data_IF_139313663992
#
_entry.id   IF_139313663992
#
_cell.length_a   1.000
_cell.length_b   1.000
_cell.length_c   1.000
_cell.angle_alpha   90.00
_cell.angle_beta   90.00
_cell.angle_gamma   90.00
#
_symmetry.space_group_name_H-M   'P 1'
#
loop_
_entity.id
_entity.type
_entity.pdbx_description
1 polymer ?
#
# COMPACT_ATOMS: atom_id res chain seq x y z
N UNK A 1 20.73 12.02 -19.63
CA UNK A 1 19.04 12.23 -18.54
C UNK A 1 18.40 11.23 -19.35
N UNK A 2 18.41 9.75 -18.52
CA UNK A 2 17.87 9.09 -19.53
C UNK A 2 16.20 9.66 -18.88
N UNK A 3 15.19 9.97 -20.29
CA UNK A 3 13.92 10.24 -20.09
C UNK A 3 13.03 9.41 -19.33
N UNK A 4 12.68 9.47 -18.63
CA UNK A 4 11.41 8.20 -18.08
C UNK A 4 10.06 8.33 -19.12
N UNK A 5 9.83 7.18 -19.47
CA UNK A 5 8.96 6.83 -20.48
C UNK A 5 7.34 7.26 -19.23
N UNK A 6 6.86 8.28 -19.58
CA UNK A 6 5.26 8.12 -18.66
C UNK A 6 4.23 7.83 -19.39
N UNK A 7 4.51 6.73 -19.88
CA UNK A 7 3.42 6.44 -20.61
C UNK A 7 2.59 5.55 -20.03
N UNK A 8 1.34 6.03 -19.88
CA UNK A 8 0.26 5.45 -18.81
C UNK A 8 -0.66 4.49 -19.52
N UNK A 9 -0.41 3.05 -18.69
CA UNK A 9 -0.80 1.64 -19.47
C UNK A 9 -2.22 1.63 -18.39
N UNK A 10 -3.17 1.21 -18.82
CA UNK A 10 -4.46 1.06 -18.87
C UNK A 10 -4.38 -0.60 -18.33
N UNK A 11 -4.50 -0.81 -17.07
CA UNK A 11 -4.50 -2.23 -15.90
C UNK A 11 -5.78 -2.64 -16.38
N UNK A 12 -6.05 -4.21 -16.68
CA UNK A 12 -7.46 -4.58 -16.72
C UNK A 12 -7.45 -5.90 -15.76
N UNK A 13 -8.27 -5.95 -14.27
CA UNK A 13 -8.42 -6.66 -13.36
C UNK A 13 -9.49 -7.74 -13.39
N UNK A 14 -9.28 -8.91 -13.05
CA UNK A 14 -10.23 -9.71 -12.09
C UNK A 14 -10.26 -9.63 -10.50
N UNK A 15 -11.49 -8.96 -10.20
CA UNK A 15 -11.39 -8.39 -8.44
C UNK A 15 -12.52 -9.25 -7.88
N UNK A 16 -12.42 -9.50 -6.27
CA UNK A 16 -13.65 -9.68 -6.20
C UNK A 16 -14.28 -8.17 -5.04
N UNK A 17 -15.78 -8.86 -5.15
CA UNK A 17 -16.12 -7.94 -4.58
C UNK A 17 -15.54 -7.13 -2.83
N UNK A 18 -14.72 -7.96 -1.95
CA UNK A 18 -13.96 -7.60 -1.32
C UNK A 18 -12.86 -6.25 -1.53
N UNK A 19 -11.84 -6.97 -2.40
CA UNK A 19 -11.21 -6.25 -3.50
C UNK A 19 -11.80 -4.34 -4.07
N UNK A 20 -13.07 -4.86 -4.18
CA UNK A 20 -13.58 -2.89 -4.33
C UNK A 20 -13.72 -2.38 -3.19
N UNK A 21 -13.94 -3.39 -2.72
CA UNK A 21 -14.49 -2.47 -1.14
C UNK A 21 -13.43 -2.04 -0.47
N UNK A 22 -12.03 -2.98 -0.81
CA UNK A 22 -10.74 -2.51 -0.21
C UNK A 22 -10.31 -1.42 -0.73
N UNK A 23 -10.34 -0.90 -1.98
CA UNK A 23 -9.83 -0.11 -2.81
C UNK A 23 -10.99 1.22 -2.53
N UNK A 24 -12.00 0.99 -2.26
CA UNK A 24 -12.70 2.29 -2.14
C UNK A 24 -12.88 2.43 -0.03
N UNK A 25 -12.24 1.67 0.58
CA UNK A 25 -11.86 1.93 1.71
C UNK A 25 -10.40 2.59 1.38
N UNK A 26 -9.60 2.16 1.06
CA UNK A 26 -8.25 3.04 0.62
C UNK A 26 -8.35 4.49 0.04
N UNK A 27 -8.91 4.19 -0.96
CA UNK A 27 -9.44 5.50 -1.26
C UNK A 27 -10.13 6.87 -0.48
N UNK A 28 -10.64 6.63 0.43
CA UNK A 28 -11.61 7.82 1.22
C UNK A 28 -10.22 7.35 2.44
N UNK A 29 -9.68 6.51 2.75
CA UNK A 29 -8.48 7.20 4.16
C UNK A 29 -7.26 7.96 3.13
N UNK A 30 -7.19 7.61 1.92
CA UNK A 30 -5.79 8.46 1.32
C UNK A 30 -6.36 9.60 0.78
N UNK A 31 -7.06 9.74 0.92
CA UNK A 31 -8.28 11.24 -0.05
C UNK A 31 -7.96 11.57 -1.44
N UNK A 32 -8.01 10.06 -1.78
CA UNK A 32 -7.45 9.87 -3.33
C UNK A 32 -8.49 10.17 -4.38
N UNK A 33 -8.39 11.27 -5.46
CA UNK A 33 -9.07 11.50 -6.66
C UNK A 33 -9.24 10.04 -7.34
N UNK A 34 -8.87 9.48 -7.07
CA UNK A 34 -9.42 7.74 -7.83
C UNK A 34 -8.92 6.44 -7.18
N UNK A 35 -9.59 5.69 -7.55
CA UNK A 35 -9.44 4.13 -7.14
C UNK A 35 -7.61 3.75 -7.59
N UNK A 36 -7.77 4.17 -8.62
CA UNK A 36 -6.02 3.61 -9.24
C UNK A 36 -5.11 4.65 -8.66
N UNK A 37 -5.73 5.46 -8.40
CA UNK A 37 -4.29 6.35 -7.33
C UNK A 37 -4.12 5.87 -6.21
N UNK A 38 -5.02 5.59 -5.58
CA UNK A 38 -5.41 4.86 -4.01
C UNK A 38 -4.70 3.86 -4.22
N UNK A 39 -4.57 2.68 -5.15
CA UNK A 39 -4.22 1.38 -5.17
C UNK A 39 -2.61 1.71 -5.56
N UNK A 40 -2.43 2.70 -6.39
CA UNK A 40 -1.08 2.84 -6.76
C UNK A 40 0.01 3.71 -5.41
N UNK A 41 -0.39 4.52 -4.75
CA UNK A 41 -0.44 5.13 -3.65
C UNK A 41 -0.07 3.56 -2.86
N UNK A 42 -0.77 2.70 -2.26
CA UNK A 42 -0.85 1.74 -1.44
C UNK A 42 0.17 0.48 -1.90
N UNK A 43 0.47 0.72 -2.82
CA UNK A 43 1.63 -0.50 -4.08
C UNK A 43 3.38 0.82 -3.31
N UNK A 44 3.28 1.52 -3.74
CA UNK A 44 4.45 2.25 -3.34
C UNK A 44 4.69 2.45 -1.94
N UNK A 45 3.62 2.27 -0.90
CA UNK A 45 3.75 2.22 0.45
C UNK A 45 3.92 0.39 0.80
N UNK A 46 3.27 -0.23 0.07
CA UNK A 46 4.27 -1.28 0.68
C UNK A 46 5.32 -1.86 -0.29
N UNK A 47 5.99 -1.45 -1.11
CA UNK A 47 7.17 -1.52 -1.83
C UNK A 47 8.15 -1.15 -0.43
N UNK A 48 7.78 0.24 -0.17
CA UNK A 48 8.91 0.55 0.45
C UNK A 48 8.63 0.30 2.18
N UNK A 49 8.08 -0.35 2.81
CA UNK A 49 7.89 -1.06 3.74
C UNK A 49 8.05 -2.76 3.73
N UNK A 50 8.59 -3.25 2.51
CA UNK A 50 9.73 -4.27 2.42
C UNK A 50 10.56 -4.04 1.96
N UNK A 51 10.99 -2.98 1.36
CA UNK A 51 12.33 -2.64 1.46
C UNK A 51 13.07 -2.56 2.91
N UNK A 52 12.29 -1.68 4.03
CA UNK A 52 12.50 -1.75 5.07
C UNK A 52 12.83 -2.86 5.73
N UNK A 53 11.40 -3.53 5.72
CA UNK A 53 11.94 -5.29 6.63
C UNK A 53 13.26 -5.76 5.54
N UNK A 54 13.53 -5.90 4.60
CA UNK A 54 14.72 -6.69 4.15
C UNK A 54 15.73 -6.26 4.49
N UNK A 55 16.08 -5.02 4.55
CA UNK A 55 16.85 -3.88 5.21
C UNK A 55 17.18 -4.22 6.79
N UNK A 56 16.17 -5.08 6.90
CA UNK A 56 16.35 -5.72 8.72
C UNK A 56 16.14 -4.76 9.68
N UNK A 57 15.26 -3.72 9.20
CA UNK A 57 14.32 -2.80 10.05
C UNK A 57 13.14 -3.33 10.98
N UNK A 58 13.15 -2.89 11.87
CA UNK A 58 12.01 -3.32 12.88
C UNK A 58 10.64 -2.35 12.37
N UNK A 59 9.18 -2.93 12.44
CA UNK A 59 8.37 -2.12 11.88
C UNK A 59 7.91 -2.25 13.23
N UNK A 60 7.26 -0.57 13.48
CA UNK A 60 6.46 -0.95 15.01
C UNK A 60 4.84 0.46 14.21
N UNK A 61 3.80 -0.17 15.12
CA UNK A 61 2.42 0.15 14.75
C UNK A 61 2.07 0.76 15.86
N UNK A 62 1.27 2.34 15.90
CA UNK A 62 1.00 2.85 16.87
C UNK A 62 -0.51 1.90 17.07
N UNK A 63 -1.14 1.41 18.43
CA UNK A 63 -1.79 0.50 18.28
C UNK A 63 -2.86 1.76 18.66
N UNK A 64 -4.43 1.51 19.13
CA UNK A 64 -5.73 1.80 19.40
C UNK A 64 -5.43 2.67 21.06
N UNK A 65 -4.39 2.49 21.49
CA UNK A 65 -4.02 3.25 22.89
C UNK A 65 -3.20 4.65 22.71
N UNK A 66 -2.11 4.68 21.47
CA UNK A 66 -1.10 5.12 21.48
C UNK A 66 0.07 4.80 21.69
N UNK A 67 0.07 3.59 22.16
CA UNK A 67 1.02 2.91 22.23
C UNK A 67 1.56 2.82 21.24
N UNK A 68 3.24 1.92 21.01
CA UNK A 68 3.73 1.58 19.67
C UNK A 68 4.24 0.28 19.96
N UNK A 69 3.52 -0.77 19.29
CA UNK A 69 3.73 -2.36 19.49
C UNK A 69 4.86 -2.68 17.88
N UNK A 70 5.76 -3.52 18.31
CA UNK A 70 6.48 -4.05 17.28
C UNK A 70 5.54 -5.26 16.45
N UNK A 71 5.12 -5.10 15.27
CA UNK A 71 4.37 -5.93 14.76
C UNK A 71 5.55 -7.39 13.66
N UNK A 72 4.95 -8.46 14.87
CA UNK A 72 6.03 -9.85 13.78
C UNK A 72 4.79 -10.68 12.94
N UNK A 73 5.22 -10.34 11.55
CA UNK A 73 4.75 -11.11 10.91
C UNK A 73 5.37 -12.38 10.89
N UNK A 74 4.41 -13.26 11.28
CA UNK A 74 4.80 -14.78 11.51
C UNK A 74 4.02 -15.45 10.06
N UNK A 75 4.60 -15.92 9.49
CA UNK A 75 4.41 -17.02 8.39
C UNK A 75 3.77 -18.14 8.69
N UNK A 76 2.23 -18.71 8.82
CA UNK A 76 1.44 -19.90 9.07
C UNK A 76 2.34 -20.92 8.17
#
# INVERSE_FOLDING_TARGET
MPVQDNKRQKVIMTLTSGDVANANKLQRWSSSRSKAAAVSKALSLSTAIIDEIDAGKDLYVRNKNGDFERLIITKR
#
